data_IF_433600756240
#
_entry.id   IF_433600756240
#
_cell.length_a   1.000
_cell.length_b   1.000
_cell.length_c   1.000
_cell.angle_alpha   90.00
_cell.angle_beta   90.00
_cell.angle_gamma   90.00
#
_symmetry.space_group_name_H-M   'P 1'
#
loop_
_entity.id
_entity.type
_entity.pdbx_description
1 polymer ?
#
# COMPACT_ATOMS: atom_id res chain seq x y z
N UNK A 1 -6.25 6.66 -0.74
CA UNK A 1 -5.35 8.02 -0.03
C UNK A 1 -4.14 6.82 0.15
N UNK A 2 -2.99 7.53 0.46
CA UNK A 2 -1.84 6.62 0.79
C UNK A 2 -0.40 7.95 1.45
N UNK A 3 0.11 6.38 2.49
CA UNK A 3 1.47 7.81 3.30
C UNK A 3 2.73 6.55 3.68
N UNK A 4 3.50 6.92 3.66
CA UNK A 4 4.61 6.30 3.72
C UNK A 4 5.05 6.06 5.42
N UNK A 5 5.63 4.10 5.80
CA UNK A 5 4.93 4.01 7.42
C UNK A 5 5.99 4.78 7.84
N UNK A 6 7.40 5.02 7.21
CA UNK A 6 8.21 5.73 7.88
C UNK A 6 8.36 7.37 8.02
N UNK A 7 7.08 7.67 7.66
CA UNK A 7 6.80 8.85 7.45
C UNK A 7 6.72 9.18 8.90
N UNK A 8 8.08 10.41 9.25
CA UNK A 8 7.58 10.83 10.88
C UNK A 8 6.55 11.35 11.07
N UNK A 9 5.83 12.10 10.39
CA UNK A 9 4.74 13.03 10.82
C UNK A 9 3.60 12.68 11.24
N UNK A 10 2.96 11.52 10.57
CA UNK A 10 1.27 11.30 11.14
C UNK A 10 0.61 9.90 10.23
N UNK A 11 1.30 8.79 10.13
CA UNK A 11 0.90 7.84 9.66
C UNK A 11 -0.06 7.09 10.10
N UNK A 12 0.00 6.82 11.90
CA UNK A 12 -0.89 6.40 12.39
C UNK A 12 -1.98 7.36 12.58
N UNK A 13 -1.92 8.79 12.27
CA UNK A 13 -3.34 9.34 12.65
C UNK A 13 -3.94 9.29 11.04
N UNK A 14 -3.73 9.48 10.05
CA UNK A 14 -4.21 8.35 9.26
C UNK A 14 -4.71 7.52 8.82
N UNK A 15 -4.40 6.43 9.50
CA UNK A 15 -4.76 4.85 9.60
C UNK A 15 -5.97 4.99 10.31
N UNK A 16 -6.08 5.68 11.64
CA UNK A 16 -7.05 6.08 12.97
C UNK A 16 -8.07 6.54 11.86
N UNK A 17 -7.42 7.57 11.06
CA UNK A 17 -8.93 8.28 10.08
C UNK A 17 -9.36 7.55 9.09
N UNK A 18 -8.82 6.35 8.63
CA UNK A 18 -9.46 5.74 7.67
C UNK A 18 -10.28 4.30 8.51
N UNK A 19 -10.03 4.03 9.79
CA UNK A 19 -10.68 3.22 10.85
C UNK A 19 -12.29 3.74 11.01
N UNK A 20 -12.03 4.94 11.46
CA UNK A 20 -13.48 5.94 11.93
C UNK A 20 -13.98 6.34 10.45
N UNK A 21 -13.81 6.45 9.08
CA UNK A 21 -14.25 5.85 7.78
C UNK A 21 -15.15 4.78 8.28
N UNK A 22 -14.69 3.72 7.80
CA UNK A 22 -14.59 2.51 8.31
C UNK A 22 -15.89 2.12 9.44
N UNK A 23 -15.75 2.66 10.60
CA UNK A 23 -16.65 2.57 11.61
C UNK A 23 -18.28 3.69 11.28
N UNK A 24 -17.88 4.92 10.93
CA UNK A 24 -19.32 5.82 10.64
C UNK A 24 -19.82 5.88 9.35
N UNK A 25 -19.11 5.34 8.08
CA UNK A 25 -20.22 5.85 6.69
C UNK A 25 -20.35 4.69 6.49
N UNK A 26 -20.44 3.24 6.95
CA UNK A 26 -21.09 1.97 6.55
C UNK A 26 -20.76 1.16 5.75
N UNK A 27 -20.95 -0.06 5.41
CA UNK A 27 -19.79 -0.90 4.47
C UNK A 27 -19.34 -0.26 2.87
N UNK A 28 -20.35 0.62 2.81
CA UNK A 28 -20.42 1.38 0.93
C UNK A 28 -19.06 2.01 1.38
N UNK A 29 -18.40 2.58 2.35
CA UNK A 29 -17.21 3.26 2.00
C UNK A 29 -16.23 2.45 1.67
N UNK A 30 -15.81 1.20 1.15
CA UNK A 30 -15.09 0.12 0.53
C UNK A 30 -15.62 0.88 -1.14
N UNK A 31 -16.66 1.20 -1.39
CA UNK A 31 -16.39 1.64 -2.76
C UNK A 31 -15.99 2.73 -3.31
N UNK A 32 -15.11 3.98 -1.95
CA UNK A 32 -14.89 4.73 -2.16
C UNK A 32 -13.65 5.37 -1.79
N UNK A 33 -13.34 4.71 -1.21
CA UNK A 33 -11.89 4.94 -0.32
C UNK A 33 -10.97 3.62 0.01
N UNK A 34 -9.62 3.77 -0.43
CA UNK A 34 -8.69 2.60 0.38
C UNK A 34 -7.24 3.37 0.63
N UNK A 35 -6.64 2.85 1.63
CA UNK A 35 -5.79 3.40 2.40
C UNK A 35 -4.59 2.28 1.56
N UNK A 36 -3.91 2.71 1.02
CA UNK A 36 -2.65 2.26 0.79
C UNK A 36 -1.48 2.66 1.46
N UNK A 37 -0.69 1.95 2.41
CA UNK A 37 0.58 2.32 3.40
C UNK A 37 1.61 1.76 2.28
N UNK A 38 2.48 2.81 2.87
CA UNK A 38 4.07 2.10 1.66
C UNK A 38 5.00 1.76 3.23
N UNK A 39 5.61 0.64 3.24
CA UNK A 39 6.75 0.25 4.18
C UNK A 39 8.10 0.30 3.43
N UNK A 40 8.63 1.73 4.43
CA UNK A 40 10.19 2.07 4.22
C UNK A 40 9.76 3.39 3.32
N UNK A 41 8.71 3.45 2.89
CA UNK A 41 8.69 5.38 2.45
C UNK A 41 8.90 6.27 3.30
N UNK A 42 9.36 7.12 3.46
CA UNK A 42 9.54 8.33 4.62
C UNK A 42 7.93 9.29 4.19
N UNK A 43 8.66 10.65 3.96
CA UNK A 43 7.30 11.74 3.61
C UNK A 43 7.28 12.10 2.34
N UNK A 44 6.22 11.47 1.98
CA UNK A 44 5.62 11.60 0.46
C UNK A 44 6.44 11.05 -0.65
N UNK A 45 7.86 10.26 -0.72
CA UNK A 45 8.83 9.68 -1.00
C UNK A 45 9.88 9.71 -0.63
N UNK A 46 11.04 8.41 -1.33
CA UNK A 46 12.37 8.45 -0.80
C UNK A 46 12.09 6.94 0.57
N UNK A 47 13.45 6.85 1.39
CA UNK A 47 13.32 6.11 1.87
C UNK A 47 14.17 4.39 1.23
N UNK A 48 13.41 3.73 1.81
CA UNK A 48 13.81 2.44 1.80
C UNK A 48 13.12 1.53 0.99
N UNK A 49 11.94 1.78 1.11
CA UNK A 49 11.02 1.79 0.65
C UNK A 49 10.31 1.52 -0.61
N UNK A 50 9.18 0.83 -1.52
CA UNK A 50 8.74 0.95 -3.00
C UNK A 50 7.85 2.32 -2.75
N UNK A 51 8.21 3.37 -3.44
CA UNK A 51 7.26 4.36 -3.44
C UNK A 51 6.90 4.72 -4.98
N UNK A 52 7.80 4.39 -5.86
CA UNK A 52 7.18 4.45 -7.13
C UNK A 52 6.21 3.86 -7.71
N UNK A 53 5.15 4.57 -8.03
CA UNK A 53 4.10 3.85 -9.04
C UNK A 53 2.93 5.28 -9.47
N UNK A 54 2.35 4.20 -10.55
CA UNK A 54 1.35 5.43 -10.77
C UNK A 54 0.13 6.11 -9.81
N UNK A 55 0.41 7.06 -9.30
CA UNK A 55 -0.50 7.72 -8.46
C UNK A 55 -1.85 7.67 -8.86
N UNK A 56 -1.93 8.61 -9.88
CA UNK A 56 -2.53 9.24 -11.30
C UNK A 56 -3.68 7.82 -11.91
N UNK A 57 -2.79 7.06 -12.38
CA UNK A 57 -2.79 5.55 -12.99
C UNK A 57 -3.63 4.64 -12.20
N UNK A 58 -3.24 4.64 -10.70
CA UNK A 58 -4.60 3.93 -9.50
C UNK A 58 -5.83 4.37 -10.06
N UNK A 59 -5.71 5.71 -9.49
CA UNK A 59 -7.61 6.75 -9.37
C UNK A 59 -8.19 6.18 -10.79
N UNK A 60 -6.91 6.75 -12.13
CA UNK A 60 -8.05 6.54 -13.28
C UNK A 60 -8.56 5.13 -13.21
N UNK A 61 -7.93 4.25 -13.31
CA UNK A 61 -8.48 3.11 -13.48
C UNK A 61 -9.69 2.35 -12.86
N UNK A 62 -9.65 2.88 -11.21
CA UNK A 62 -10.61 3.07 -10.17
C UNK A 62 -11.87 3.10 -10.70
N UNK A 63 -11.71 3.96 -11.29
CA UNK A 63 -13.30 5.18 -11.75
C UNK A 63 -13.60 4.91 -12.81
N UNK A 64 -12.59 4.55 -13.86
CA UNK A 64 -12.92 3.79 -15.43
C UNK A 64 -13.41 2.92 -15.42
N UNK A 65 -12.54 1.89 -14.55
CA UNK A 65 -13.08 0.10 -14.56
C UNK A 65 -13.28 -0.36 -13.61
N UNK A 66 -14.00 0.36 -12.70
CA UNK A 66 -14.74 0.17 -11.56
C UNK A 66 -13.70 -0.87 -10.74
N UNK A 67 -12.74 -0.59 -10.90
CA UNK A 67 -11.77 -1.54 -9.89
C UNK A 67 -10.92 -1.49 -9.07
N UNK A 68 -11.28 -1.08 -8.10
CA UNK A 68 -10.47 -0.92 -6.70
C UNK A 68 -9.30 -1.06 -6.82
N UNK A 69 -8.06 -0.70 -6.13
CA UNK A 69 -6.74 -0.61 -5.72
C UNK A 69 -6.95 -1.96 -5.01
N UNK A 70 -6.69 -3.07 -5.06
CA UNK A 70 -6.57 -4.42 -4.16
C UNK A 70 -5.14 -4.19 -3.94
N UNK A 71 -4.43 -4.48 -4.50
CA UNK A 71 -2.79 -4.25 -4.53
C UNK A 71 -2.22 -3.42 -5.92
N UNK A 72 -0.77 -2.92 -5.42
CA UNK A 72 -0.52 -1.95 -6.49
C UNK A 72 1.02 -2.35 -6.24
N UNK A 73 1.36 -3.01 -7.99
CA UNK A 73 3.44 -2.63 -7.61
C UNK A 73 3.63 -1.24 -8.17
N UNK A 74 4.50 -1.48 -6.86
CA UNK A 74 5.88 -0.32 -6.96
C UNK A 74 7.07 -0.93 -6.30
N UNK A 75 7.50 0.50 -7.43
CA UNK A 75 9.03 0.08 -7.43
C UNK A 75 10.49 1.08 -6.36
N UNK A 76 10.84 0.60 -6.10
CA UNK A 76 12.33 1.31 -5.30
C UNK A 76 13.11 1.75 -6.96
N UNK A 77 13.34 3.02 -6.89
CA UNK A 77 14.46 3.28 -7.89
C UNK A 77 15.72 4.31 -7.08
N UNK A 78 16.92 3.36 -7.65
CA UNK A 78 18.09 3.95 -7.49
C UNK A 78 18.99 3.74 -8.38
N UNK A 79 19.67 4.95 -8.21
CA UNK A 79 20.30 5.72 -9.90
C UNK A 79 20.08 5.63 -11.35
N UNK A 80 18.33 5.56 -11.27
CA UNK A 80 17.52 5.58 -12.12
C UNK A 80 17.42 4.12 -12.91
N UNK A 81 17.65 3.13 -12.10
CA UNK A 81 17.22 1.41 -12.34
C UNK A 81 16.38 1.08 -11.03
N UNK A 82 14.90 0.66 -11.48
CA UNK A 82 14.19 -0.41 -10.72
C UNK A 82 15.45 -1.46 -9.84
N UNK A 83 15.98 -1.39 -8.38
CA UNK A 83 16.00 -2.62 -7.82
C UNK A 83 15.44 -3.65 -6.66
N UNK A 84 14.44 -3.27 -6.85
CA UNK A 84 13.01 -3.32 -6.41
C UNK A 84 11.65 -3.49 -6.23
N UNK A 85 10.91 -4.08 -6.42
CA UNK A 85 9.73 -3.89 -6.69
C UNK A 85 8.63 -4.52 -5.04
N UNK A 86 8.14 -4.39 -5.16
CA UNK A 86 6.46 -4.68 -4.19
C UNK A 86 5.26 -4.80 -4.15
N UNK A 87 4.31 -5.55 -4.05
CA UNK A 87 3.18 -5.12 -3.92
C UNK A 87 2.68 -4.12 -2.64
N UNK A 88 2.35 -3.07 -3.20
CA UNK A 88 1.60 -2.58 -1.80
C UNK A 88 -0.12 -2.53 -1.58
N UNK A 89 -0.52 -2.86 -0.79
CA UNK A 89 -1.47 -3.67 -0.09
C UNK A 89 -2.51 -2.63 0.17
N UNK A 90 -4.05 -2.92 -0.29
CA UNK A 90 -5.47 -2.42 0.69
C UNK A 90 -5.13 -2.62 2.04
N UNK A 91 -4.89 -1.49 2.35
CA UNK A 91 -5.20 -1.89 4.17
C UNK A 91 -6.60 -3.01 4.79
N UNK A 92 -6.28 -3.52 5.65
CA UNK A 92 -5.16 -3.85 6.59
C UNK A 92 -4.23 -4.82 6.20
N UNK A 93 -4.09 -5.00 4.88
CA UNK A 93 -3.73 -6.67 4.31
C UNK A 93 -1.95 -5.74 4.29
N UNK A 94 -1.04 -7.29 4.16
CA UNK A 94 0.36 -6.50 4.25
C UNK A 94 1.08 -7.92 3.21
N UNK A 95 2.08 -7.14 2.68
CA UNK A 95 2.15 -7.48 1.69
C UNK A 95 3.72 -9.23 2.39
N UNK A 96 3.32 -10.59 1.71
CA UNK A 96 3.87 -11.48 2.87
C UNK A 96 5.02 -12.24 1.52
N UNK A 97 6.38 -12.63 1.88
CA UNK A 97 6.94 -13.28 1.21
C UNK A 97 6.34 -14.88 1.07
N UNK A 98 6.19 -15.39 -0.27
CA UNK A 98 5.84 -16.28 -0.25
C UNK A 98 6.81 -17.95 -0.37
N UNK A 99 8.07 -17.43 0.25
CA UNK A 99 9.12 -18.23 1.13
C UNK A 99 9.90 -18.60 -0.30
N UNK A 100 9.90 -18.58 -1.65
CA UNK A 100 10.53 -18.75 -2.81
C UNK A 100 10.21 -17.24 -3.57
N UNK A 101 11.38 -17.94 -4.74
CA UNK A 101 11.83 -17.03 -5.44
C UNK A 101 12.74 -15.89 -5.22
N UNK A 102 12.49 -14.54 -5.93
CA UNK A 102 13.91 -13.90 -5.32
C UNK A 102 12.62 -12.51 -4.77
N UNK A 103 13.64 -12.55 -3.25
CA UNK A 103 13.08 -11.46 -2.79
C UNK A 103 13.14 -9.61 -3.45
N UNK A 104 13.35 -9.24 -4.39
CA UNK A 104 13.62 -7.84 -4.87
C UNK A 104 11.99 -8.05 -5.84
N UNK A 105 11.69 -8.99 -6.16
CA UNK A 105 10.68 -9.15 -7.08
C UNK A 105 9.12 -9.33 -6.56
N UNK A 106 8.59 -8.68 -6.80
CA UNK A 106 7.13 -8.27 -6.43
C UNK A 106 5.88 -9.76 -6.15
N UNK A 107 6.62 -10.22 -7.76
CA UNK A 107 5.69 -11.67 -7.85
C UNK A 107 5.91 -12.78 -6.93
N UNK A 108 6.58 -12.10 -5.95
CA UNK A 108 7.61 -13.35 -4.54
C UNK A 108 6.45 -13.06 -3.39
N UNK A 109 5.56 -12.49 -3.71
CA UNK A 109 5.02 -11.80 -2.29
C UNK A 109 3.63 -11.79 -2.67
N UNK A 110 2.30 -11.92 -1.45
CA UNK A 110 0.90 -11.90 -1.78
C UNK A 110 0.59 -11.01 -0.93
N UNK A 111 -0.23 -10.32 -0.99
CA UNK A 111 -1.33 -9.71 0.30
C UNK A 111 -2.07 -10.81 0.95
N UNK A 112 -2.03 -10.34 2.02
CA UNK A 112 -2.60 -11.41 2.94
C UNK A 112 -3.25 -10.72 4.23
N UNK A 113 -3.69 -10.87 4.82
CA UNK A 113 -4.65 -10.43 6.39
C UNK A 113 -3.16 -10.36 6.95
N UNK A 114 -3.00 -9.33 7.72
CA UNK A 114 -2.18 -9.26 8.69
C UNK A 114 -2.39 -10.40 10.04
N UNK A 115 -1.63 -10.74 10.07
CA UNK A 115 -1.56 -11.80 11.43
C UNK A 115 -2.54 -11.52 12.78
N UNK A 116 -3.00 -12.38 13.32
CA UNK A 116 -3.64 -12.18 14.39
C UNK A 116 -2.62 -11.22 15.64
N UNK A 117 -2.21 -10.71 15.47
CA UNK A 117 -1.65 -9.99 16.97
C UNK A 117 -2.42 -10.66 18.13
N UNK A 118 -1.96 -11.92 18.76
CA UNK A 118 -2.56 -12.04 19.97
C UNK A 118 -2.16 -11.29 21.02
N UNK A 119 -2.87 -9.73 21.12
CA UNK A 119 -2.79 -9.17 22.23
C UNK A 119 -1.74 -8.37 22.11
#
# INVERSE_FOLDING_TARGET
MYIGWNDGHNPEQLAGYYQSLQHNAGPEYQNNVRLITIPGMGHCYGGAGCDTFSKLGAIDNWVSNKQAPETIVASRVSNGQVVRTRPLCAWPKVARYDGHGNMDDASSFTCVAPDSQSK
#
